data_IF_879350060909
#
_entry.id   IF_879350060909
#
_cell.length_a   1.000
_cell.length_b   1.000
_cell.length_c   1.000
_cell.angle_alpha   90.00
_cell.angle_beta   90.00
_cell.angle_gamma   90.00
#
_symmetry.space_group_name_H-M   'P 1'
#
loop_
_entity.id
_entity.type
_entity.pdbx_description
1 polymer ?
#
# COMPACT_ATOMS: atom_id res chain seq x y z
N UNK A 1 -21.19 3.65 -16.72
CA UNK A 1 -19.80 4.19 -16.65
C UNK A 1 -19.79 3.24 -15.22
N UNK A 2 -19.57 2.18 -15.03
CA UNK A 2 -19.38 0.93 -14.14
C UNK A 2 -18.06 1.29 -13.43
N UNK A 3 -18.46 2.45 -12.05
CA UNK A 3 -17.77 1.68 -10.84
C UNK A 3 -17.27 0.53 -10.62
N UNK A 4 -16.86 -0.31 -10.68
CA UNK A 4 -16.77 -1.40 -10.07
C UNK A 4 -16.21 -0.73 -8.75
N UNK A 5 -16.57 -0.72 -8.11
CA UNK A 5 -16.16 -1.21 -6.73
C UNK A 5 -15.04 -2.27 -6.65
N UNK A 6 -13.78 -2.01 -6.19
CA UNK A 6 -12.66 -2.85 -6.00
C UNK A 6 -13.22 -3.41 -4.53
N UNK A 7 -13.82 -4.38 -4.41
CA UNK A 7 -14.32 -4.92 -3.48
C UNK A 7 -13.35 -6.33 -2.98
N UNK A 8 -12.13 -5.84 -3.07
CA UNK A 8 -11.22 -6.90 -3.09
C UNK A 8 -10.05 -6.73 -2.33
N UNK A 9 -10.06 -5.36 -1.82
CA UNK A 9 -8.75 -4.85 -1.15
C UNK A 9 -9.04 -4.78 0.03
N UNK A 10 -9.25 -5.86 0.96
CA UNK A 10 -9.05 -5.63 2.33
C UNK A 10 -8.06 -5.94 3.15
N UNK A 11 -8.03 -4.94 4.21
CA UNK A 11 -6.77 -4.79 5.54
C UNK A 11 -6.45 -7.14 6.24
N UNK A 12 -7.39 -7.84 5.96
CA UNK A 12 -7.42 -8.87 6.49
C UNK A 12 -6.36 -9.70 5.33
N UNK A 13 -6.98 -9.87 4.13
CA UNK A 13 -6.10 -10.71 3.01
C UNK A 13 -4.52 -10.25 2.86
N UNK A 14 -4.24 -8.76 2.80
CA UNK A 14 -3.26 -8.15 2.61
C UNK A 14 -2.38 -8.59 3.66
N UNK A 15 -2.54 -8.45 5.32
CA UNK A 15 -1.82 -8.65 6.42
C UNK A 15 -2.15 -10.50 6.91
N UNK A 16 -2.92 -11.10 6.30
CA UNK A 16 -2.29 -12.64 6.23
C UNK A 16 -1.41 -12.83 5.44
N UNK A 17 -1.37 -12.48 4.41
CA UNK A 17 -0.30 -13.01 3.11
C UNK A 17 0.85 -12.25 3.66
N UNK A 18 0.97 -11.34 4.09
CA UNK A 18 2.12 -10.42 3.94
C UNK A 18 2.46 -9.74 4.99
N UNK A 19 2.25 -10.23 6.46
CA UNK A 19 2.14 -9.37 7.96
C UNK A 19 2.08 -8.18 7.72
N UNK A 20 1.56 -7.75 7.02
CA UNK A 20 0.93 -5.73 7.13
C UNK A 20 0.23 -5.68 7.79
N UNK A 21 0.89 -4.30 8.87
CA UNK A 21 0.36 -3.83 10.04
C UNK A 21 -1.07 -2.38 9.47
N UNK A 22 -1.77 -2.32 9.76
CA UNK A 22 -2.73 -1.40 9.91
C UNK A 22 -1.92 -0.42 9.19
N UNK A 23 -1.00 0.08 9.66
CA UNK A 23 -0.72 1.78 9.49
C UNK A 23 -0.03 1.57 7.99
N UNK A 24 0.91 0.14 8.01
CA UNK A 24 1.27 -0.13 6.47
C UNK A 24 0.30 -0.21 5.19
N UNK A 25 -0.72 -0.57 5.95
CA UNK A 25 -2.00 -0.65 4.99
C UNK A 25 -2.38 0.14 4.32
N UNK A 26 -2.21 1.29 5.18
CA UNK A 26 -3.15 2.69 4.99
C UNK A 26 -2.06 3.27 4.05
N UNK A 27 -1.03 3.63 3.99
CA UNK A 27 0.29 3.85 3.28
C UNK A 27 0.06 2.97 1.79
N UNK A 28 -0.51 1.98 1.60
CA UNK A 28 -0.78 0.84 0.36
C UNK A 28 -1.62 1.74 -0.09
N UNK A 29 -2.94 1.72 0.80
CA UNK A 29 -4.12 1.77 0.42
C UNK A 29 -4.06 3.49 -0.34
N UNK A 30 -2.92 4.57 -0.04
CA UNK A 30 -2.96 5.85 -0.56
C UNK A 30 -1.78 5.74 -1.86
N UNK A 31 -0.80 4.50 -1.85
CA UNK A 31 -0.23 4.56 -2.68
C UNK A 31 -0.69 3.69 -4.24
N UNK A 32 -1.78 3.01 -4.08
CA UNK A 32 -2.76 2.58 -4.73
C UNK A 32 -3.80 3.73 -5.53
N UNK A 33 -3.99 4.58 -4.76
CA UNK A 33 -4.58 5.84 -5.25
C UNK A 33 -3.67 7.00 -5.93
N UNK A 34 -2.60 6.23 -6.18
CA UNK A 34 -1.34 7.30 -6.60
C UNK A 34 -0.53 8.30 -5.72
N UNK A 35 -1.05 8.63 -4.73
CA UNK A 35 -0.67 9.23 -3.75
C UNK A 35 1.13 9.26 -3.45
N UNK A 36 2.07 10.03 -3.75
CA UNK A 36 3.46 10.75 -3.73
C UNK A 36 3.63 10.73 -1.94
N UNK A 37 4.47 10.37 -1.46
CA UNK A 37 4.99 9.80 -0.13
C UNK A 37 4.68 11.16 0.56
N UNK A 38 4.91 12.22 -0.45
CA UNK A 38 4.56 13.84 0.27
C UNK A 38 2.89 13.80 0.78
N UNK A 39 2.46 13.25 -0.51
CA UNK A 39 0.54 13.32 0.03
C UNK A 39 0.10 12.46 1.15
N UNK A 40 1.24 11.22 0.91
CA UNK A 40 0.72 10.75 1.95
C UNK A 40 1.11 10.85 3.35
N UNK A 41 2.37 11.51 3.48
CA UNK A 41 2.90 12.32 4.41
C UNK A 41 2.38 13.18 5.21
N UNK A 42 1.80 13.77 4.58
CA UNK A 42 0.57 15.13 4.74
C UNK A 42 -1.19 14.35 5.19
N UNK A 43 -1.54 13.21 4.36
CA UNK A 43 -2.87 12.98 4.40
C UNK A 43 -2.32 11.81 5.79
N UNK A 44 -1.54 11.27 6.33
CA UNK A 44 -1.62 10.65 7.38
C UNK A 44 -0.90 11.74 8.90
N UNK A 45 -0.52 12.72 8.45
CA UNK A 45 0.04 13.98 9.43
C UNK A 45 1.23 13.19 10.12
N UNK A 46 2.37 12.34 9.10
CA UNK A 46 3.68 12.26 9.72
C UNK A 46 4.63 12.40 8.63
N UNK A 47 5.88 12.42 8.87
CA UNK A 47 7.11 12.89 7.93
C UNK A 47 7.08 11.61 7.09
N UNK A 48 7.79 12.80 6.03
CA UNK A 48 8.04 11.88 4.82
C UNK A 48 8.82 10.86 4.66
N UNK A 49 9.57 11.09 5.75
CA UNK A 49 10.99 9.51 6.07
C UNK A 49 10.41 8.65 7.22
N UNK A 50 9.27 9.34 7.58
CA UNK A 50 8.44 8.07 8.30
C UNK A 50 7.53 7.28 7.40
N UNK A 51 7.38 7.98 6.37
CA UNK A 51 6.23 7.45 4.94
C UNK A 51 7.21 6.53 4.22
N UNK A 52 8.49 6.76 4.01
CA UNK A 52 9.47 5.75 3.62
C UNK A 52 10.07 4.97 4.00
N UNK A 53 10.53 5.01 5.74
CA UNK A 53 10.05 3.69 6.48
C UNK A 53 9.09 2.70 6.34
N UNK A 54 8.10 3.42 6.22
CA UNK A 54 6.83 2.56 6.31
C UNK A 54 7.08 1.86 4.36
N UNK A 55 7.20 2.13 3.40
CA UNK A 55 7.32 1.87 2.77
C UNK A 55 8.85 0.81 2.37
N UNK A 56 9.89 1.17 2.68
CA UNK A 56 11.32 0.27 2.40
C UNK A 56 10.32 -1.20 3.63
N UNK A 57 9.89 -1.02 4.52
CA UNK A 57 9.04 -2.65 5.60
C UNK A 57 8.01 -2.93 4.63
N UNK A 58 7.19 -2.48 4.09
CA UNK A 58 6.20 -2.63 2.53
C UNK A 58 6.71 -3.80 1.77
N UNK A 59 7.69 -2.83 1.18
CA UNK A 59 8.36 -3.57 0.25
C UNK A 59 9.76 -4.83 0.80
N UNK A 60 9.87 -4.82 1.86
CA UNK A 60 10.62 -6.28 2.57
C UNK A 60 9.66 -7.17 2.52
N UNK A 61 8.54 -7.14 3.00
CA UNK A 61 7.41 -7.84 3.76
C UNK A 61 6.34 -8.35 2.37
N UNK A 62 6.14 -7.80 1.42
CA UNK A 62 5.83 -7.94 0.09
C UNK A 62 6.70 -8.83 -0.87
N UNK A 63 8.33 -8.68 -0.78
CA UNK A 63 9.40 -8.77 -1.36
C UNK A 63 9.38 -8.45 -2.78
N UNK A 64 9.00 -7.34 -2.86
CA UNK A 64 9.39 -6.22 -3.72
C UNK A 64 10.50 -5.07 -4.06
N UNK A 65 10.87 -4.94 -5.50
CA UNK A 65 11.86 -3.53 -5.04
C UNK A 65 11.44 -2.52 -5.53
N UNK A 66 10.34 -1.94 -5.71
CA UNK A 66 9.66 -0.68 -6.47
C UNK A 66 8.39 -0.86 -6.21
N UNK A 67 8.32 0.78 -6.30
CA UNK A 67 6.49 1.03 -6.03
C UNK A 67 5.81 0.53 -7.23
N UNK A 68 6.21 0.14 -8.40
CA UNK A 68 5.72 -0.23 -9.57
C UNK A 68 5.48 -1.91 -9.26
N UNK A 69 6.42 -2.61 -9.24
CA UNK A 69 6.47 -3.81 -8.41
C UNK A 69 5.38 -4.10 -7.35
N UNK A 70 5.65 -3.45 -6.35
CA UNK A 70 4.25 -3.16 -5.31
C UNK A 70 2.66 -2.93 -6.30
N UNK A 71 2.64 -2.29 -6.69
CA UNK A 71 1.54 -1.46 -7.61
C UNK A 71 1.13 -2.75 -8.59
N UNK A 72 2.10 -3.67 -9.71
CA UNK A 72 1.60 -4.79 -10.19
C UNK A 72 1.44 -5.91 -8.96
N UNK A 73 2.23 -6.39 -8.29
CA UNK A 73 1.55 -7.31 -7.12
C UNK A 73 0.03 -7.14 -6.34
N UNK A 74 -0.15 -5.84 -6.20
CA UNK A 74 -1.32 -5.34 -5.89
C UNK A 74 -2.38 -5.55 -6.79
N UNK A 75 -2.30 -5.68 -7.93
CA UNK A 75 -3.16 -5.63 -8.94
C UNK A 75 -3.54 -7.60 -10.19
N UNK A 76 -2.38 -7.98 -9.33
CA UNK A 76 -2.01 -9.04 -9.62
C UNK A 76 -3.06 -10.43 -8.72
N UNK A 77 -2.87 -9.69 -7.39
CA UNK A 77 -4.05 -10.27 -6.02
C UNK A 77 -5.32 -9.58 -5.90
N UNK A 78 -5.95 -10.65 -7.33
CA UNK A 78 -7.43 -10.88 -7.02
C UNK A 78 -7.69 -11.46 -6.23
N UNK A 79 -8.09 -10.79 -4.72
CA UNK A 79 -8.26 -10.89 -3.61
C UNK A 79 -9.51 -11.36 -3.68
#
# INVERSE_FOLDING_TARGET
MENKEHADFSFEAVSDKYHITEREFEVVSLIKQGLTNKEIASELGISVNTVNNHIANIFSKTNVGSRIDLLNLLQEASW
#
